data_IF_858832847918
#
_entry.id   IF_858832847918
#
_cell.length_a   1.000
_cell.length_b   1.000
_cell.length_c   1.000
_cell.angle_alpha   90.00
_cell.angle_beta   90.00
_cell.angle_gamma   90.00
#
_symmetry.space_group_name_H-M   'P 1'
#
loop_
_entity.id
_entity.type
_entity.pdbx_description
1 polymer ?
#
# COMPACT_ATOMS: atom_id res chain seq x y z
N UNK A 1 -22.70 2.56 -1.21
CA UNK A 1 -21.37 2.41 -2.09
C UNK A 1 -20.52 3.31 -1.55
N UNK A 2 -19.43 2.76 -1.70
CA UNK A 2 -18.34 2.85 -1.14
C UNK A 2 -17.25 4.22 -1.74
N UNK A 3 -18.44 4.61 -2.60
CA UNK A 3 -17.90 6.06 -3.16
C UNK A 3 -18.06 7.23 -1.93
N UNK A 4 -16.26 8.03 -1.64
CA UNK A 4 -16.38 9.78 -0.44
C UNK A 4 -17.32 10.03 -1.18
N UNK A 5 -17.86 10.83 -0.12
CA UNK A 5 -18.44 12.11 -0.72
C UNK A 5 -17.62 13.23 -0.69
N UNK A 6 -18.41 14.17 -1.32
CA UNK A 6 -18.24 15.44 -2.50
C UNK A 6 -17.10 16.31 -0.81
N UNK A 7 -16.03 16.37 -1.32
CA UNK A 7 -15.19 17.53 0.20
C UNK A 7 -14.89 17.11 0.89
N UNK A 8 -14.92 15.33 1.03
CA UNK A 8 -14.10 14.70 1.61
C UNK A 8 -12.82 14.28 1.58
N UNK A 9 -11.91 13.87 2.58
CA UNK A 9 -10.27 14.27 2.25
C UNK A 9 -10.30 12.83 1.49
N UNK A 10 -9.54 12.43 0.71
CA UNK A 10 -9.34 11.61 0.02
C UNK A 10 -7.51 11.04 -0.08
N UNK A 11 -7.44 9.64 -0.70
CA UNK A 11 -6.58 9.40 -1.39
C UNK A 11 -7.11 8.16 -2.53
N UNK A 12 -6.30 8.22 -3.33
CA UNK A 12 -6.37 7.71 -4.53
C UNK A 12 -5.30 7.12 -5.50
N UNK A 13 -5.98 6.18 -6.43
CA UNK A 13 -4.99 5.70 -7.49
C UNK A 13 -5.06 5.91 -8.52
N UNK A 14 -3.99 6.40 -9.43
CA UNK A 14 -4.90 6.27 -10.59
C UNK A 14 -3.03 5.21 -11.83
N UNK A 15 -3.46 4.98 -13.12
CA UNK A 15 -2.38 4.61 -13.86
C UNK A 15 -1.49 5.28 -14.46
N UNK A 16 -2.31 6.68 -14.81
CA UNK A 16 -1.50 7.89 -15.01
C UNK A 16 -1.94 9.16 -14.74
N UNK A 17 -0.69 10.12 -15.01
CA UNK A 17 -1.36 11.63 -14.87
C UNK A 17 -1.47 11.79 -13.18
N UNK A 18 -1.11 11.41 -12.57
CA UNK A 18 -1.26 11.88 -10.84
C UNK A 18 -0.35 12.51 -10.71
N UNK A 19 0.89 13.23 -11.12
CA UNK A 19 1.25 14.62 -11.36
C UNK A 19 0.68 15.75 -11.61
N UNK A 20 -0.39 16.16 -11.26
CA UNK A 20 -1.56 17.04 -11.33
C UNK A 20 -2.08 17.74 -10.54
N UNK A 21 -2.40 18.78 -10.56
CA UNK A 21 -2.99 19.34 -9.74
C UNK A 21 -4.58 18.95 -9.56
N UNK A 22 -5.57 18.34 -10.53
CA UNK A 22 -6.56 17.37 -11.35
C UNK A 22 -6.51 16.80 -11.32
N UNK A 23 -7.26 15.49 -11.30
CA UNK A 23 -7.63 14.51 -12.08
C UNK A 23 -8.66 13.98 -12.12
N UNK A 24 -9.20 13.34 -13.47
CA UNK A 24 -10.57 12.99 -13.23
C UNK A 24 -10.45 11.19 -13.14
N UNK A 25 -10.66 10.54 -12.05
CA UNK A 25 -10.72 9.08 -11.86
C UNK A 25 -11.96 8.54 -11.38
N UNK A 26 -11.67 7.25 -11.38
CA UNK A 26 -13.05 6.57 -11.40
C UNK A 26 -13.51 6.07 -10.08
N UNK A 27 -14.38 6.75 -9.24
CA UNK A 27 -14.38 6.30 -7.94
C UNK A 27 -14.21 5.10 -7.22
N UNK A 28 -14.40 4.55 -7.94
CA UNK A 28 -13.81 2.75 -7.34
C UNK A 28 -12.07 2.76 -7.23
N UNK A 29 -11.67 3.68 -7.18
CA UNK A 29 -9.93 3.83 -7.32
C UNK A 29 -9.80 4.75 -6.21
N UNK A 30 -10.64 5.54 -5.23
CA UNK A 30 -10.39 6.27 -4.40
C UNK A 30 -11.28 6.57 -2.92
N UNK A 31 -10.02 6.35 -2.13
CA UNK A 31 -10.78 5.98 -0.59
C UNK A 31 -10.51 7.57 -0.03
N UNK A 32 -11.68 7.52 1.18
CA UNK A 32 -11.84 8.37 2.32
C UNK A 32 -10.01 8.04 2.77
N UNK A 33 -9.64 9.31 3.09
CA UNK A 33 -8.61 9.55 3.56
C UNK A 33 -8.09 9.16 5.39
N UNK A 34 -7.87 7.89 6.22
CA UNK A 34 -8.36 8.02 7.49
C UNK A 34 -8.06 8.94 8.55
N UNK A 35 -8.70 9.11 9.49
CA UNK A 35 -8.85 10.35 10.27
C UNK A 35 -7.39 10.49 11.30
N UNK A 36 -7.11 11.65 10.91
CA UNK A 36 -5.80 11.75 11.56
C UNK A 36 -4.28 11.83 10.67
N UNK A 37 -4.91 11.31 9.54
CA UNK A 37 -3.30 11.01 8.21
C UNK A 37 -2.98 12.24 7.87
N UNK A 38 -2.12 12.43 7.59
CA UNK A 38 -1.84 13.75 6.73
C UNK A 38 -2.05 13.23 5.29
N UNK A 39 -1.90 14.35 4.16
CA UNK A 39 -1.98 14.09 2.69
C UNK A 39 -0.82 13.58 2.20
N UNK A 40 0.14 13.93 2.78
CA UNK A 40 1.06 13.19 2.46
C UNK A 40 1.44 11.49 2.66
N UNK A 41 1.13 11.41 4.08
CA UNK A 41 0.73 9.94 4.48
C UNK A 41 -0.05 9.21 3.19
N UNK A 42 -1.32 9.85 3.30
CA UNK A 42 -2.30 8.91 2.56
C UNK A 42 -1.81 8.81 0.25
N UNK A 43 -0.79 9.71 0.32
CA UNK A 43 -0.23 10.00 -0.95
C UNK A 43 0.36 8.61 -1.32
N UNK A 44 1.31 8.84 0.11
CA UNK A 44 2.99 7.50 -0.39
C UNK A 44 2.00 6.01 0.06
N UNK A 45 0.92 5.56 0.79
CA UNK A 45 0.44 4.64 1.43
C UNK A 45 0.03 3.53 0.31
N UNK A 46 -0.97 3.87 -0.77
CA UNK A 46 -2.05 3.38 -1.40
C UNK A 46 -1.25 2.46 -2.54
N UNK A 47 -0.19 2.84 -3.22
CA UNK A 47 0.75 2.73 -3.90
C UNK A 47 1.03 1.28 -3.65
N UNK A 48 2.18 1.54 -2.69
CA UNK A 48 3.03 0.62 -1.75
C UNK A 48 2.11 -0.63 -1.55
N UNK A 49 0.54 -0.30 -0.89
CA UNK A 49 0.42 -1.27 0.07
C UNK A 49 -0.57 -2.13 -0.42
N UNK A 50 -1.30 -1.60 -2.21
CA UNK A 50 -1.82 -2.22 -3.08
C UNK A 50 -1.01 -3.64 -3.83
N UNK A 51 0.34 -3.23 -3.96
CA UNK A 51 1.07 -3.83 -4.89
C UNK A 51 2.10 -5.23 -3.93
N UNK A 52 2.10 -4.47 -2.98
CA UNK A 52 2.41 -5.53 -1.94
C UNK A 52 1.02 -6.51 -1.29
N UNK A 53 -0.25 -6.32 -1.57
CA UNK A 53 -1.08 -7.07 -1.27
C UNK A 53 -1.79 -7.69 -2.09
N UNK A 54 -1.57 -7.41 -3.62
CA UNK A 54 -2.10 -8.12 -4.91
C UNK A 54 -0.75 -9.38 -5.03
N UNK A 55 0.52 -9.17 -4.64
CA UNK A 55 1.51 -10.17 -4.56
C UNK A 55 1.55 -11.22 -3.80
N UNK A 56 1.54 -10.86 -2.89
CA UNK A 56 1.39 -11.79 -1.24
C UNK A 56 0.13 -11.91 -1.43
N UNK A 57 -1.34 -11.55 -1.22
CA UNK A 57 -2.20 -12.52 -0.88
C UNK A 57 -3.08 -13.03 -2.07
N UNK A 58 -3.55 -12.02 -3.13
CA UNK A 58 -4.13 -12.36 -3.96
C UNK A 58 -3.18 -13.57 -5.12
N UNK A 59 -2.36 -12.92 -5.41
CA UNK A 59 -1.24 -14.16 -6.64
C UNK A 59 -0.50 -15.01 -5.67
N UNK A 60 0.39 -14.72 -4.53
CA UNK A 60 0.94 -15.56 -3.76
C UNK A 60 0.16 -16.78 -2.70
N UNK A 61 -1.37 -16.43 -2.20
CA UNK A 61 -2.08 -17.14 -1.72
C UNK A 61 -1.77 -17.36 -0.26
N UNK A 62 -0.93 -15.93 -0.10
CA UNK A 62 -0.22 -15.83 1.48
C UNK A 62 -1.32 -16.24 2.94
N UNK A 63 -0.91 -17.71 3.87
CA UNK A 63 -1.53 -18.05 5.08
C UNK A 63 -0.40 -17.78 6.18
N UNK A 64 -1.26 -17.98 7.44
CA UNK A 64 -0.49 -17.96 8.60
C UNK A 64 0.59 -19.21 8.32
N UNK A 65 1.25 -18.67 9.12
CA UNK A 65 2.72 -19.74 9.29
C UNK A 65 3.31 -20.21 8.09
N UNK A 66 3.24 -19.35 7.07
CA UNK A 66 4.16 -19.42 5.30
C UNK A 66 5.45 -18.14 6.14
N UNK A 67 6.40 -18.18 5.60
CA UNK A 67 7.49 -17.97 5.35
C UNK A 67 7.66 -17.09 3.62
N UNK A 68 8.10 -15.63 4.41
CA UNK A 68 8.24 -14.75 2.92
C UNK A 68 9.25 -14.25 2.58
N UNK A 69 10.28 -14.41 1.57
CA UNK A 69 11.78 -13.81 1.49
C UNK A 69 11.17 -11.73 0.64
N UNK A 70 11.32 -11.20 1.87
CA UNK A 70 11.18 -9.73 0.98
C UNK A 70 12.87 -8.99 0.89
N UNK A 71 12.79 -8.87 -0.52
CA UNK A 71 13.58 -7.83 -1.15
C UNK A 71 13.30 -6.59 -0.72
N UNK A 72 14.91 -5.62 -0.62
CA UNK A 72 14.39 -3.96 -0.82
C UNK A 72 13.58 -4.42 0.41
N UNK A 73 13.60 -4.50 1.69
CA UNK A 73 12.63 -4.31 3.02
C UNK A 73 12.11 -2.72 3.43
N UNK A 74 13.47 -2.31 3.22
CA UNK A 74 13.44 -0.55 3.82
C UNK A 74 12.72 0.18 2.77
N UNK A 75 12.22 -0.59 1.64
CA UNK A 75 11.44 0.50 0.35
C UNK A 75 10.37 0.41 0.75
N UNK A 76 9.37 1.25 0.52
CA UNK A 76 8.03 1.59 0.49
C UNK A 76 7.05 -0.09 0.53
N UNK A 77 7.25 -0.96 -0.88
CA UNK A 77 6.67 -2.06 -0.86
C UNK A 77 6.88 -3.34 -0.16
N UNK A 78 8.43 -3.17 0.34
CA UNK A 78 9.29 -3.77 1.62
C UNK A 78 8.60 -4.03 2.44
N UNK A 79 8.64 -2.64 3.32
CA UNK A 79 7.73 -2.22 4.30
C UNK A 79 6.20 -2.40 4.27
N UNK A 80 5.52 -2.29 3.12
CA UNK A 80 4.02 -2.81 3.44
C UNK A 80 4.09 -4.40 3.06
N UNK A 81 5.11 -4.82 2.67
CA UNK A 81 4.87 -6.59 2.78
C UNK A 81 5.20 -7.40 3.59
N UNK A 82 6.41 -6.29 4.67
CA UNK A 82 6.47 -7.02 6.13
C UNK A 82 5.27 -6.42 7.20
N UNK A 83 4.32 -5.59 7.22
CA UNK A 83 3.32 -4.84 7.81
C UNK A 83 2.34 -6.24 6.83
N UNK A 84 1.92 -6.46 6.16
CA UNK A 84 0.83 -7.62 5.25
C UNK A 84 1.61 -9.07 6.22
N UNK A 85 2.67 -9.26 5.76
CA UNK A 85 3.31 -11.06 6.42
C UNK A 85 2.64 -10.58 7.95
N UNK A 86 2.83 -9.65 8.38
CA UNK A 86 2.86 -9.69 10.46
C UNK A 86 1.36 -9.73 10.46
N UNK A 87 -0.20 -8.77 9.82
CA UNK A 87 -1.32 -9.09 10.07
C UNK A 87 -1.71 -10.04 9.39
N UNK A 88 -0.72 -11.19 8.51
CA UNK A 88 -1.48 -12.43 8.47
C UNK A 88 -1.06 -13.57 8.65
N UNK A 89 -0.50 -13.34 9.84
CA UNK A 89 0.55 -14.07 10.77
C UNK A 89 1.37 -15.21 10.20
N UNK A 90 1.98 -14.88 8.99
CA UNK A 90 3.16 -15.02 8.41
C UNK A 90 4.35 -14.50 8.97
N UNK A 91 5.62 -14.87 8.74
CA UNK A 91 7.16 -14.84 9.24
C UNK A 91 7.73 -14.31 7.85
N UNK A 92 8.21 -13.25 8.19
CA UNK A 92 9.30 -12.71 6.55
C UNK A 92 10.74 -12.71 7.21
N UNK A 93 11.08 -12.98 6.22
CA UNK A 93 12.61 -12.51 6.09
C UNK A 93 13.18 -11.69 5.34
N UNK A 94 14.01 -10.41 5.38
CA UNK A 94 13.84 -9.21 4.78
C UNK A 94 15.33 -9.35 4.26
N UNK A 95 15.88 -8.58 3.00
CA UNK A 95 16.82 -8.23 2.36
C UNK A 95 16.81 -6.38 2.53
N UNK A 96 18.20 -5.90 2.69
CA UNK A 96 18.03 -4.45 3.05
C UNK A 96 19.92 -4.33 2.31
N UNK A 97 20.09 -3.42 1.43
CA UNK A 97 20.87 -2.95 0.71
C UNK A 97 22.06 -2.01 1.34
N UNK A 98 21.89 -1.79 2.58
CA UNK A 98 22.42 -0.98 3.57
C UNK A 98 22.51 -1.13 5.02
N UNK A 99 23.45 -1.01 5.85
CA UNK A 99 23.37 -1.05 7.39
C UNK A 99 22.97 0.70 8.06
N UNK A 100 22.83 2.02 7.12
CA UNK A 100 21.72 2.99 7.26
C UNK A 100 20.53 2.96 7.21
N UNK A 101 19.80 1.83 6.65
CA UNK A 101 18.77 1.62 6.12
C UNK A 101 17.81 0.36 6.90
#
# INVERSE_FOLDING_TARGET
GWAPRVGSDVMGVTRFGGYSSVINVKGVTVRELPSGWSYAEGASFLCATLTAWYGLVELGGLRKGHTVLVHSAAGGVGLASLDICTAKGASAVATIGSPSK
#
